data_IF_946369519134
#
_entry.id   IF_946369519134
#
_cell.length_a   1.000
_cell.length_b   1.000
_cell.length_c   1.000
_cell.angle_alpha   90.00
_cell.angle_beta   90.00
_cell.angle_gamma   90.00
#
_symmetry.space_group_name_H-M   'P 1'
#
loop_
_entity.id
_entity.type
_entity.pdbx_description
1 polymer ?
#
# COMPACT_ATOMS: atom_id res chain seq x y z
N UNK A 1 49.36 58.83 9.03
CA UNK A 1 48.50 58.49 9.83
C UNK A 1 48.43 57.01 9.91
N UNK A 2 48.80 56.53 10.29
CA UNK A 2 48.72 54.94 10.24
C UNK A 2 47.36 54.50 10.76
N UNK A 3 46.48 53.48 10.33
CA UNK A 3 45.76 53.12 11.21
C UNK A 3 46.01 51.41 10.72
N UNK A 4 46.51 50.68 11.90
CA UNK A 4 46.80 48.87 12.04
C UNK A 4 45.42 48.49 12.24
N UNK A 5 45.78 47.58 11.23
CA UNK A 5 44.31 46.49 11.53
C UNK A 5 44.81 45.42 12.13
N UNK A 6 44.47 44.65 13.62
CA UNK A 6 44.69 43.36 13.76
C UNK A 6 43.55 42.78 13.25
N UNK A 7 44.35 41.35 13.49
CA UNK A 7 43.55 39.89 12.71
C UNK A 7 43.47 39.17 13.97
N UNK A 8 41.90 38.77 13.99
CA UNK A 8 42.55 38.00 15.22
C UNK A 8 42.28 36.23 14.51
N UNK A 9 43.57 35.36 14.87
CA UNK A 9 43.17 34.37 14.40
C UNK A 9 42.45 33.21 15.61
N UNK A 10 41.57 32.82 15.13
CA UNK A 10 40.77 32.03 16.11
C UNK A 10 41.28 30.41 15.86
N UNK A 11 41.58 29.96 16.76
CA UNK A 11 42.24 28.73 17.24
C UNK A 11 41.15 27.58 16.83
N UNK A 12 41.21 26.77 15.32
CA UNK A 12 40.25 25.60 16.08
C UNK A 12 40.75 24.20 16.56
N UNK A 13 40.31 23.64 17.50
CA UNK A 13 40.98 22.41 18.35
C UNK A 13 40.41 21.51 17.33
N UNK A 14 41.11 20.58 16.90
CA UNK A 14 40.95 19.69 16.23
C UNK A 14 41.14 18.42 17.88
N UNK A 15 40.13 17.59 17.87
CA UNK A 15 40.22 16.85 18.72
C UNK A 15 40.22 15.19 18.04
N UNK A 16 41.43 14.53 18.36
CA UNK A 16 41.61 13.33 17.33
C UNK A 16 40.74 12.22 17.87
N UNK A 17 40.17 11.70 16.94
CA UNK A 17 38.67 10.34 17.39
C UNK A 17 39.76 9.62 16.93
N UNK A 18 40.13 8.37 18.37
CA UNK A 18 41.01 7.62 18.42
C UNK A 18 40.00 6.08 17.79
N UNK A 19 40.41 5.85 16.98
CA UNK A 19 40.18 4.51 16.19
C UNK A 19 40.72 3.14 17.12
N UNK A 20 39.53 2.42 17.60
CA UNK A 20 40.55 1.65 18.78
C UNK A 20 39.81 0.48 17.82
N UNK A 21 40.82 -0.10 17.32
CA UNK A 21 41.02 -1.88 17.17
C UNK A 21 40.93 -2.36 18.23
N UNK A 22 40.05 -3.75 17.42
CA UNK A 22 40.52 -5.04 18.95
C UNK A 22 38.96 -5.85 19.11
N UNK A 23 39.00 -6.94 18.71
CA UNK A 23 38.04 -7.88 19.41
C UNK A 23 37.48 -8.80 18.01
N UNK A 24 37.78 -9.96 17.55
CA UNK A 24 37.65 -10.59 16.54
C UNK A 24 36.86 -11.92 18.02
N UNK A 25 35.56 -11.95 18.06
CA UNK A 25 34.68 -13.16 19.02
C UNK A 25 34.20 -13.85 17.46
N UNK A 26 34.19 -15.16 17.28
CA UNK A 26 33.69 -15.68 16.52
C UNK A 26 32.28 -16.44 16.38
N UNK A 27 31.20 -15.84 15.47
CA UNK A 27 30.59 -16.52 14.98
C UNK A 27 29.64 -17.34 15.66
N UNK A 28 28.16 -16.72 16.41
CA UNK A 28 27.27 -17.15 16.61
C UNK A 28 25.94 -17.54 15.87
N UNK A 29 26.02 -18.46 15.09
CA UNK A 29 25.14 -19.10 14.08
C UNK A 29 24.10 -18.94 14.71
N UNK A 30 22.55 -18.43 14.12
CA UNK A 30 21.17 -18.60 14.52
C UNK A 30 21.08 -20.29 14.29
N UNK A 31 20.80 -20.58 15.46
CA UNK A 31 19.94 -21.59 16.01
C UNK A 31 18.62 -21.86 15.07
N UNK A 32 18.29 -22.85 14.35
CA UNK A 32 16.92 -22.71 13.66
C UNK A 32 15.51 -23.33 14.78
N UNK A 33 15.09 -21.76 14.71
CA UNK A 33 13.75 -22.16 15.29
C UNK A 33 13.04 -22.74 14.74
N UNK A 34 12.37 -24.48 15.26
CA UNK A 34 11.95 -25.56 14.87
C UNK A 34 10.47 -24.51 14.35
N UNK A 35 10.23 -24.73 13.13
CA UNK A 35 8.66 -24.93 12.49
C UNK A 35 8.01 -26.06 13.01
N UNK A 36 6.66 -25.32 13.36
CA UNK A 36 5.63 -26.81 13.60
C UNK A 36 5.76 -27.38 12.50
N UNK A 37 5.52 -28.08 12.52
CA UNK A 37 5.04 -29.16 11.06
C UNK A 37 3.55 -29.95 11.37
N UNK A 38 2.75 -28.83 11.57
CA UNK A 38 1.45 -29.46 11.50
C UNK A 38 0.89 -29.14 10.21
N UNK A 39 0.73 -29.88 9.34
CA UNK A 39 0.47 -29.85 7.96
C UNK A 39 -0.90 -29.52 7.43
N UNK A 40 -1.09 -28.40 7.44
CA UNK A 40 -2.22 -27.76 7.04
C UNK A 40 -1.82 -27.75 5.52
N UNK A 41 -3.04 -28.87 5.13
CA UNK A 41 -2.92 -29.29 3.33
C UNK A 41 -3.14 -27.77 2.45
N UNK A 42 -2.30 -27.87 1.62
CA UNK A 42 -2.24 -26.34 0.95
C UNK A 42 -3.80 -26.67 -0.04
N UNK A 43 -4.83 -27.85 0.09
CA UNK A 43 -6.13 -28.60 -0.80
C UNK A 43 -7.17 -28.08 -0.16
N UNK A 44 -7.11 -27.52 1.66
CA UNK A 44 -8.36 -27.19 2.00
C UNK A 44 -8.59 -25.48 1.96
N UNK A 45 -7.81 -25.13 1.56
CA UNK A 45 -8.00 -23.42 1.41
C UNK A 45 -8.88 -23.20 -0.25
N UNK A 46 -9.31 -24.30 -0.76
CA UNK A 46 -9.85 -23.94 -2.12
C UNK A 46 -11.55 -24.12 -2.47
N UNK A 47 -12.10 -24.46 -0.82
CA UNK A 47 -13.59 -24.57 -0.44
C UNK A 47 -14.06 -23.87 -0.02
N UNK A 48 -14.49 -22.85 0.23
CA UNK A 48 -15.17 -22.08 0.60
C UNK A 48 -16.48 -22.01 -0.51
N UNK A 49 -17.38 -22.33 -0.28
CA UNK A 49 -18.68 -22.47 -1.56
C UNK A 49 -19.38 -20.87 -1.37
N UNK A 50 -19.31 -20.11 -1.70
CA UNK A 50 -20.34 -19.05 -2.41
C UNK A 50 -21.51 -19.30 -1.78
N UNK A 51 -21.84 -19.46 -0.48
CA UNK A 51 -23.41 -19.03 0.04
C UNK A 51 -23.97 -18.38 -0.43
N UNK A 52 -25.33 -18.71 -1.20
CA UNK A 52 -26.09 -17.58 -2.14
C UNK A 52 -26.85 -17.46 -1.19
N UNK A 53 -27.21 -16.66 -0.42
CA UNK A 53 -27.99 -15.27 -0.11
C UNK A 53 -27.55 -13.97 0.48
N UNK A 54 -26.51 -13.14 -0.79
CA UNK A 54 -26.65 -12.00 -0.14
C UNK A 54 -27.66 -11.18 -1.45
N UNK A 55 -28.53 -10.59 -0.67
CA UNK A 55 -30.15 -9.88 -1.62
C UNK A 55 -28.80 -8.47 -2.30
N UNK A 56 -28.32 -8.57 -3.03
CA UNK A 56 -27.94 -7.26 -3.96
C UNK A 56 -28.67 -6.35 -4.19
N UNK A 57 -28.58 -5.57 -3.65
CA UNK A 57 -28.80 -3.88 -3.76
C UNK A 57 -28.17 -3.48 -4.84
N UNK A 58 -29.48 -3.22 -5.96
CA UNK A 58 -29.12 -2.87 -7.38
C UNK A 58 -27.67 -1.82 -6.93
N UNK A 59 -26.37 -2.05 -7.21
CA UNK A 59 -25.28 -1.90 -7.90
C UNK A 59 -25.79 -0.26 -8.58
N UNK A 60 -25.22 0.92 -8.07
CA UNK A 60 -24.91 2.38 -8.81
C UNK A 60 -23.61 1.88 -9.85
N UNK A 61 -24.26 1.13 -10.89
CA UNK A 61 -23.41 0.37 -11.64
C UNK A 61 -21.96 1.57 -12.14
N UNK A 62 -20.93 1.29 -11.72
CA UNK A 62 -19.64 1.51 -11.93
C UNK A 62 -19.66 2.17 -13.78
N UNK A 63 -19.59 3.29 -14.13
CA UNK A 63 -18.97 3.65 -15.27
C UNK A 63 -18.05 3.50 -16.23
N UNK A 64 -17.34 2.33 -15.31
CA UNK A 64 -15.94 1.82 -15.77
C UNK A 64 -16.35 0.62 -16.75
N UNK A 65 -15.74 0.48 -18.01
CA UNK A 65 -16.06 -0.96 -18.49
C UNK A 65 -14.92 -1.84 -18.04
N UNK A 66 -15.59 -3.20 -17.72
CA UNK A 66 -15.40 -4.27 -17.46
C UNK A 66 -14.34 -4.73 -18.01
N UNK A 67 -12.67 -4.22 -19.09
CA UNK A 67 -12.38 -4.87 -19.59
C UNK A 67 -11.67 -3.94 -20.36
N UNK A 68 -10.15 -3.69 -20.18
CA UNK A 68 -9.42 -2.51 -20.66
C UNK A 68 -9.17 -2.96 -22.22
N UNK A 69 -8.86 -1.73 -22.89
CA UNK A 69 -7.94 -1.74 -24.38
C UNK A 69 -7.05 -3.02 -24.75
N UNK A 70 -5.93 -3.13 -23.91
CA UNK A 70 -5.23 -4.34 -23.62
C UNK A 70 -5.83 -6.12 -23.72
N UNK A 71 -7.54 -5.89 -23.66
CA UNK A 71 -7.59 -7.36 -23.39
C UNK A 71 -7.33 -8.11 -24.72
N UNK A 72 -7.11 -9.73 -24.91
CA UNK A 72 -6.65 -9.96 -25.89
C UNK A 72 -5.04 -9.98 -26.85
N UNK A 73 -4.44 -9.02 -26.09
CA UNK A 73 -2.99 -8.83 -26.52
C UNK A 73 -2.03 -9.35 -25.91
N UNK A 74 -1.14 -10.20 -26.73
CA UNK A 74 -0.43 -10.77 -25.73
C UNK A 74 0.20 -10.10 -24.85
N UNK A 75 0.58 -10.77 -23.37
CA UNK A 75 1.46 -10.23 -22.42
C UNK A 75 2.58 -11.17 -22.21
N UNK A 76 3.59 -10.87 -21.44
CA UNK A 76 4.57 -11.37 -20.96
C UNK A 76 4.48 -11.52 -19.29
N UNK A 77 4.38 -12.77 -18.50
CA UNK A 77 4.74 -12.71 -17.46
C UNK A 77 6.08 -12.23 -16.96
N UNK A 78 6.03 -11.62 -16.11
CA UNK A 78 6.76 -10.52 -15.14
C UNK A 78 8.08 -12.17 -15.21
N UNK A 79 9.43 -11.50 -14.75
CA UNK A 79 10.25 -12.35 -13.93
C UNK A 79 10.30 -12.12 -12.48
N UNK A 80 11.05 -13.01 -11.85
CA UNK A 80 10.71 -12.32 -9.96
C UNK A 80 11.34 -11.01 -9.46
N UNK A 81 12.00 -10.51 -10.17
CA UNK A 81 12.23 -8.90 -9.83
C UNK A 81 10.94 -7.83 -10.38
N UNK A 82 10.46 -8.50 -11.29
CA UNK A 82 9.56 -7.61 -11.78
C UNK A 82 10.14 -6.98 -12.73
N UNK A 83 9.30 -6.66 -13.55
CA UNK A 83 9.53 -5.47 -15.03
C UNK A 83 9.91 -4.17 -14.66
N UNK A 84 11.00 -3.50 -14.94
CA UNK A 84 11.23 -2.24 -14.52
C UNK A 84 10.35 -1.29 -16.41
N UNK A 85 9.34 -0.32 -15.69
CA UNK A 85 8.52 0.32 -16.64
C UNK A 85 8.69 1.68 -16.06
N UNK A 86 8.89 2.46 -17.57
CA UNK A 86 8.93 4.35 -17.32
C UNK A 86 7.50 4.88 -18.03
N UNK A 87 6.95 6.12 -17.48
CA UNK A 87 5.65 6.45 -18.27
C UNK A 87 5.96 8.15 -18.41
N UNK A 88 5.51 8.49 -19.10
CA UNK A 88 5.77 10.24 -19.11
C UNK A 88 4.56 10.49 -18.15
N UNK A 89 5.00 11.62 -17.35
CA UNK A 89 3.40 12.38 -16.38
C UNK A 89 4.10 13.45 -16.23
N UNK A 90 3.40 14.72 -16.57
CA UNK A 90 3.90 15.67 -16.41
C UNK A 90 4.64 16.35 -17.24
N UNK A 91 5.18 15.57 -18.38
CA UNK A 91 6.33 16.21 -19.16
C UNK A 91 7.68 15.34 -18.27
N UNK A 92 7.95 14.67 -17.26
CA UNK A 92 8.57 13.77 -16.11
C UNK A 92 8.71 12.53 -16.87
N UNK A 93 9.52 11.69 -16.72
CA UNK A 93 10.24 10.59 -16.89
C UNK A 93 9.71 9.58 -15.50
N UNK A 94 8.59 8.89 -15.05
CA UNK A 94 8.05 8.31 -13.85
C UNK A 94 8.52 7.09 -14.13
N UNK A 95 8.52 5.96 -13.12
CA UNK A 95 8.87 4.79 -13.46
C UNK A 95 8.22 3.88 -12.01
N UNK A 96 8.06 2.94 -12.21
CA UNK A 96 7.82 1.69 -11.89
C UNK A 96 8.04 0.30 -12.17
N UNK A 97 7.43 -0.59 -10.76
CA UNK A 97 7.75 -2.00 -11.31
C UNK A 97 6.45 -2.52 -11.73
N UNK A 98 6.04 -3.27 -12.54
CA UNK A 98 5.24 -4.36 -12.61
C UNK A 98 5.46 -5.75 -12.68
N UNK A 99 4.47 -6.49 -12.41
CA UNK A 99 4.32 -7.84 -12.21
C UNK A 99 3.06 -8.59 -12.80
N UNK A 100 3.12 -8.53 -13.94
CA UNK A 100 2.53 -9.49 -14.64
C UNK A 100 2.32 -11.15 -14.08
N UNK A 101 1.20 -11.63 -14.00
CA UNK A 101 0.78 -13.00 -13.39
C UNK A 101 1.55 -14.28 -13.94
N UNK A 102 2.19 -14.98 -13.59
CA UNK A 102 2.60 -16.30 -14.33
C UNK A 102 1.46 -17.31 -14.95
N UNK A 103 1.28 -17.38 -16.21
CA UNK A 103 0.30 -17.89 -16.77
C UNK A 103 -0.82 -16.90 -17.17
N UNK A 104 -0.54 -15.52 -17.33
CA UNK A 104 -1.27 -14.37 -17.71
C UNK A 104 -1.69 -15.12 -18.78
N UNK A 105 -3.52 -14.79 -18.81
CA UNK A 105 -4.35 -15.08 -19.87
C UNK A 105 -4.82 -13.90 -20.64
N UNK A 106 -4.81 -12.91 -21.42
CA UNK A 106 -4.97 -12.14 -22.55
C UNK A 106 -6.30 -12.12 -22.51
N UNK A 107 -7.37 -12.94 -22.17
CA UNK A 107 -9.00 -12.74 -22.25
C UNK A 107 -9.07 -12.44 -20.95
N UNK A 108 -8.69 -13.15 -19.67
CA UNK A 108 -9.17 -12.74 -18.57
C UNK A 108 -8.77 -11.31 -17.54
N UNK A 109 -9.77 -10.40 -17.40
CA UNK A 109 -9.49 -9.22 -17.00
C UNK A 109 -9.36 -9.57 -15.29
N UNK A 110 -8.06 -9.01 -15.17
CA UNK A 110 -7.36 -8.68 -13.98
C UNK A 110 -7.42 -7.54 -12.92
N UNK A 111 -7.84 -7.93 -11.90
CA UNK A 111 -7.61 -6.31 -11.14
C UNK A 111 -5.98 -5.69 -10.76
N UNK A 112 -5.96 -4.61 -10.59
CA UNK A 112 -4.60 -4.10 -10.22
C UNK A 112 -4.57 -3.80 -9.23
N UNK A 113 -3.21 -4.17 -8.49
CA UNK A 113 -2.87 -3.33 -7.09
C UNK A 113 -1.89 -2.71 -6.83
N UNK A 114 -1.56 -1.45 -6.77
CA UNK A 114 -0.77 -0.11 -7.16
C UNK A 114 -0.07 -0.19 -5.67
N UNK A 115 1.21 -0.63 -5.27
CA UNK A 115 1.61 -0.12 -3.87
C UNK A 115 2.87 1.10 -3.83
N UNK A 116 2.64 2.01 -2.84
CA UNK A 116 2.83 3.08 -2.24
C UNK A 116 3.82 3.57 -1.48
N UNK A 117 4.83 3.34 -1.52
CA UNK A 117 6.53 3.55 -0.85
C UNK A 117 6.19 4.47 0.28
N UNK A 118 7.05 4.24 1.52
CA UNK A 118 7.49 5.41 2.44
C UNK A 118 8.23 6.27 1.94
N UNK A 119 8.43 7.48 2.96
CA UNK A 119 9.73 8.48 2.24
C UNK A 119 11.00 7.74 2.15
N UNK A 120 11.76 8.40 0.86
CA UNK A 120 13.09 8.04 0.79
C UNK A 120 13.00 6.56 0.12
N UNK A 121 12.38 5.98 -0.19
CA UNK A 121 12.05 4.38 -0.54
C UNK A 121 11.46 4.72 -1.96
N UNK A 122 12.09 3.51 -2.78
CA UNK A 122 11.24 3.27 -4.09
C UNK A 122 10.44 2.11 -4.05
N UNK A 123 9.96 2.31 -5.53
CA UNK A 123 8.65 0.94 -5.72
C UNK A 123 9.64 -0.22 -5.71
N UNK A 124 10.83 -0.73 -5.74
CA UNK A 124 11.35 -1.82 -5.76
C UNK A 124 11.82 -2.06 -4.15
N UNK A 125 11.57 -1.53 -3.31
CA UNK A 125 11.96 -1.48 -1.72
C UNK A 125 10.32 -1.81 -1.16
N UNK A 126 9.51 -1.12 -1.53
CA UNK A 126 7.92 -1.65 -1.29
C UNK A 126 7.77 -3.04 -1.73
N UNK A 127 7.85 -3.44 -2.91
CA UNK A 127 7.96 -4.77 -3.76
C UNK A 127 8.84 -6.26 -2.72
N UNK A 128 9.69 -5.53 -2.34
CA UNK A 128 10.63 -6.28 -1.41
C UNK A 128 9.94 -6.66 -0.41
N UNK A 129 9.48 -5.10 0.43
CA UNK A 129 8.97 -5.11 1.90
C UNK A 129 7.51 -6.06 2.10
N UNK A 130 6.02 -5.71 0.96
CA UNK A 130 4.87 -6.04 0.95
C UNK A 130 4.86 -7.16 0.21
N UNK A 131 5.47 -7.38 -0.73
CA UNK A 131 5.68 -8.85 -1.01
C UNK A 131 4.22 -9.09 -1.92
N UNK A 132 2.85 -8.47 -2.02
CA UNK A 132 1.67 -8.44 -2.78
C UNK A 132 1.56 -9.52 -4.11
N UNK A 133 2.77 -9.22 -4.96
CA UNK A 133 2.54 -10.23 -6.14
C UNK A 133 2.57 -11.49 -5.34
N UNK A 134 3.66 -11.80 -4.60
CA UNK A 134 3.33 -13.55 -4.06
C UNK A 134 1.69 -13.87 -3.33
N UNK A 135 1.27 -12.63 -2.36
CA UNK A 135 -0.26 -13.11 -2.14
C UNK A 135 -1.59 -12.68 -2.51
N UNK A 136 -0.95 -12.24 -3.90
CA UNK A 136 -2.26 -12.43 -4.93
C UNK A 136 -1.34 -13.61 -5.95
N UNK A 137 -0.89 -14.18 -6.08
CA UNK A 137 -0.87 -15.70 -6.40
C UNK A 137 -1.26 -15.84 -7.91
N UNK A 138 -0.79 -15.09 -8.36
CA UNK A 138 -1.28 -14.77 -9.95
C UNK A 138 -2.36 -14.44 -10.56
N UNK A 139 -3.45 -13.93 -9.08
CA UNK A 139 -4.57 -13.19 -9.68
C UNK A 139 -4.73 -11.75 -9.18
N UNK A 140 -3.44 -11.17 -9.33
CA UNK A 140 -3.50 -9.94 -9.82
C UNK A 140 -2.20 -9.39 -10.76
N UNK A 141 -2.71 -7.81 -11.17
CA UNK A 141 -0.81 -7.42 -11.98
C UNK A 141 -1.15 -6.35 -10.76
N UNK A 142 0.36 -6.51 -10.24
CA UNK A 142 0.80 -5.52 -9.48
C UNK A 142 2.30 -4.58 -9.48
N UNK A 143 1.54 -3.39 -9.19
CA UNK A 143 2.31 -2.50 -9.65
C UNK A 143 3.03 -1.77 -8.30
N UNK A 144 4.42 -1.51 -8.25
CA UNK A 144 4.78 -0.57 -6.97
C UNK A 144 5.49 0.87 -8.07
N UNK A 145 4.96 2.02 -8.10
CA UNK A 145 5.63 3.04 -8.63
C UNK A 145 6.46 3.56 -7.98
N UNK A 146 7.17 4.45 -8.17
CA UNK A 146 8.36 5.26 -7.16
C UNK A 146 8.21 6.77 -7.80
N UNK A 147 8.39 7.33 -6.11
CA UNK A 147 8.12 8.70 -6.13
C UNK A 147 9.13 9.44 -6.48
N UNK A 148 9.29 10.99 -6.88
CA UNK A 148 10.50 11.18 -7.09
C UNK A 148 11.16 12.35 -6.44
N UNK A 149 12.30 11.57 -6.39
CA UNK A 149 13.10 11.76 -4.90
C UNK A 149 12.65 10.97 -3.81
N UNK A 150 11.82 9.95 -3.88
CA UNK A 150 11.86 8.82 -2.84
C UNK A 150 10.29 9.49 -2.09
N UNK A 151 9.82 10.63 -2.82
CA UNK A 151 8.59 11.33 -2.20
C UNK A 151 7.05 11.44 -2.82
N UNK A 152 6.22 11.80 -2.42
CA UNK A 152 5.07 11.69 -2.98
C UNK A 152 4.24 13.23 -3.24
N UNK A 153 3.68 13.83 -3.66
CA UNK A 153 2.91 14.97 -4.14
C UNK A 153 1.40 14.33 -3.29
N UNK A 154 1.62 14.88 -2.14
CA UNK A 154 0.03 14.32 -1.55
C UNK A 154 -1.17 15.43 -1.62
N UNK A 155 -1.03 16.46 -1.97
CA UNK A 155 -1.77 17.86 -1.92
C UNK A 155 -2.04 18.41 -3.35
N UNK A 156 -1.37 17.86 -4.46
CA UNK A 156 -1.53 18.14 -5.69
C UNK A 156 -1.52 17.29 -6.64
N UNK A 157 -1.35 17.76 -8.08
CA UNK A 157 -1.81 16.47 -9.07
C UNK A 157 -0.48 15.75 -9.59
N UNK A 158 0.71 16.20 -8.98
CA UNK A 158 1.47 15.38 -9.58
C UNK A 158 1.69 13.69 -10.00
N UNK A 159 1.31 13.25 -8.86
CA UNK A 159 1.49 11.71 -8.87
C UNK A 159 0.10 11.14 -8.89
N UNK A 160 -0.63 12.19 -8.28
CA UNK A 160 -2.69 11.52 -9.70
C UNK A 160 -1.99 11.53 -11.20
N UNK A 161 -1.66 12.53 -11.76
CA UNK A 161 -1.13 12.52 -13.09
C UNK A 161 -0.22 11.09 -13.41
N UNK A 162 0.57 10.63 -12.32
CA UNK A 162 1.62 9.68 -12.15
C UNK A 162 1.01 8.34 -12.62
N UNK A 163 -0.13 8.44 -11.66
CA UNK A 163 -1.16 7.52 -11.24
C UNK A 163 -1.95 6.73 -12.79
N UNK A 164 -2.43 8.15 -13.35
CA UNK A 164 -3.07 7.91 -14.58
C UNK A 164 -2.49 7.77 -15.62
N UNK A 165 -0.98 7.97 -15.86
CA UNK A 165 -0.48 7.21 -17.07
C UNK A 165 0.03 6.45 -17.01
N UNK A 166 0.42 5.71 -15.66
CA UNK A 166 0.75 4.56 -14.77
C UNK A 166 -0.12 3.47 -15.38
N UNK A 167 -1.62 3.69 -15.07
CA UNK A 167 -3.01 3.00 -15.28
C UNK A 167 -2.75 3.08 -16.58
N UNK A 168 -3.14 3.97 -17.50
CA UNK A 168 -3.45 4.09 -18.42
C UNK A 168 -2.72 2.98 -19.72
N UNK A 169 -1.07 2.92 -19.27
CA UNK A 169 0.10 2.18 -20.23
C UNK A 169 -0.38 1.01 -19.59
N UNK A 170 -0.40 -0.22 -18.55
CA UNK A 170 -1.10 -0.51 -18.26
C UNK A 170 -2.23 -1.45 -18.64
N UNK A 171 -3.48 -0.09 -18.73
CA UNK A 171 -4.79 -1.02 -19.45
C UNK A 171 -4.60 -1.42 -21.04
N UNK A 172 -3.42 -0.22 -21.55
CA UNK A 172 -3.19 -0.05 -22.87
C UNK A 172 -2.43 -1.44 -23.23
N UNK A 173 -1.96 -2.57 -22.70
CA UNK A 173 -0.93 -3.42 -22.92
C UNK A 173 -1.74 -4.82 -22.21
N UNK A 174 -2.31 -4.84 -20.94
CA UNK A 174 -2.95 -5.82 -20.53
C UNK A 174 -4.64 -5.58 -20.15
N UNK A 175 -5.08 -6.82 -19.96
CA UNK A 175 -6.27 -7.22 -19.85
C UNK A 175 -6.56 -6.96 -17.91
N UNK A 176 -7.22 -5.75 -18.01
CA UNK A 176 -7.36 -5.27 -16.80
C UNK A 176 -9.13 -5.39 -16.73
N UNK A 177 -9.57 -5.75 -15.45
CA UNK A 177 -10.65 -5.14 -14.51
C UNK A 177 -10.47 -4.03 -14.32
N UNK A 178 -11.37 -2.67 -15.06
CA UNK A 178 -10.96 -1.70 -14.53
C UNK A 178 -12.00 -1.28 -13.56
N UNK A 179 -13.06 -1.78 -13.10
CA UNK A 179 -13.91 -1.70 -11.75
C UNK A 179 -13.16 -2.34 -10.85
N UNK A 180 -11.97 -3.45 -10.78
CA UNK A 180 -11.08 -3.48 -9.69
C UNK A 180 -9.47 -3.19 -9.46
N UNK A 181 -9.56 -1.74 -9.59
CA UNK A 181 -8.16 -0.88 -9.42
C UNK A 181 -7.70 -0.34 -8.08
N UNK A 182 -6.50 -1.47 -6.89
CA UNK A 182 -6.49 -1.06 -5.91
C UNK A 182 -5.68 -0.29 -5.46
N UNK A 183 -5.48 0.27 -4.10
CA UNK A 183 -3.98 0.86 -4.00
C UNK A 183 -4.01 0.61 -2.69
N UNK A 184 -2.54 0.24 -2.09
CA UNK A 184 -1.96 -0.04 -1.09
C UNK A 184 -0.96 1.45 -0.78
N UNK A 185 -0.56 1.75 0.66
CA UNK A 185 0.40 2.73 0.88
C UNK A 185 1.03 2.44 2.28
N UNK A 186 1.96 2.58 2.78
CA UNK A 186 2.75 2.40 3.79
C UNK A 186 3.53 3.78 4.05
N UNK A 187 3.26 3.95 5.64
CA UNK A 187 3.84 5.48 6.22
C UNK A 187 3.71 6.49 5.11
N UNK A 188 4.70 7.65 3.96
CA UNK A 188 3.97 8.77 3.34
C UNK A 188 3.53 7.88 2.30
N UNK A 189 3.78 6.77 1.80
CA UNK A 189 2.68 6.42 0.90
C UNK A 189 0.88 5.86 1.18
N UNK A 190 0.66 5.83 2.92
CA UNK A 190 -0.71 6.30 2.83
C UNK A 190 -1.13 7.20 2.67
N UNK A 191 -0.41 8.78 3.13
CA UNK A 191 -0.94 9.98 2.75
C UNK A 191 -1.14 9.90 1.42
N UNK A 192 -0.28 9.21 0.56
CA UNK A 192 -0.29 9.21 -1.04
C UNK A 192 -1.86 8.71 -1.73
N UNK A 193 -2.18 7.46 -0.78
CA UNK A 193 -3.30 6.39 -1.25
C UNK A 193 -4.76 7.06 -0.31
N UNK A 194 -4.32 7.98 0.64
CA UNK A 194 -5.70 8.88 0.93
C UNK A 194 -6.06 9.51 0.11
N UNK A 195 -5.08 10.24 -0.58
CA UNK A 195 -5.12 11.28 -1.77
C UNK A 195 -5.60 10.92 -3.17
N UNK A 196 -5.36 10.15 -3.17
CA UNK A 196 -5.38 9.04 -4.25
C UNK A 196 -7.38 8.57 -4.14
N UNK A 197 -7.62 7.83 -2.88
CA UNK A 197 -8.66 7.73 -2.60
C UNK A 197 -9.73 8.47 -3.09
N UNK A 198 -9.50 9.86 -2.15
CA UNK A 198 -10.14 11.01 -2.28
C UNK A 198 -10.39 11.37 -3.92
N UNK A 199 -9.38 11.52 -5.01
CA UNK A 199 -9.45 12.60 -5.95
C UNK A 199 -9.84 11.55 -7.13
N UNK A 200 -9.77 10.40 -7.21
CA UNK A 200 -9.82 9.18 -7.90
C UNK A 200 -11.13 7.82 -7.57
N UNK A 201 -11.82 8.30 -6.56
CA UNK A 201 -12.70 7.55 -6.47
C UNK A 201 -13.75 7.02 -7.27
N UNK A 202 -14.12 7.98 -9.00
CA UNK A 202 -14.09 6.71 -9.80
C UNK A 202 -13.26 5.91 -10.49
N UNK A 203 -12.26 5.56 -9.88
CA UNK A 203 -11.03 4.61 -10.48
C UNK A 203 -10.69 3.61 -9.21
N UNK A 204 -10.92 4.10 -8.17
CA UNK A 204 -10.39 3.46 -7.09
C UNK A 204 -11.72 2.56 -6.58
N UNK A 205 -11.33 1.31 -6.62
CA UNK A 205 -12.04 0.83 -5.97
C UNK A 205 -12.51 0.49 -4.45
N UNK A 206 -11.19 0.35 -3.40
CA UNK A 206 -10.77 0.65 -2.24
C UNK A 206 -8.86 0.48 -2.35
N UNK A 207 -8.91 1.06 -1.44
CA UNK A 207 -7.86 0.80 -0.55
C UNK A 207 -7.06 0.78 0.59
N UNK A 208 -5.97 0.61 1.06
CA UNK A 208 -5.46 0.34 2.17
C UNK A 208 -4.38 1.03 2.71
N UNK A 209 -4.46 2.01 3.60
CA UNK A 209 -3.51 3.02 4.09
C UNK A 209 -3.13 2.86 5.23
N UNK A 210 -1.73 2.21 5.50
CA UNK A 210 -0.87 1.61 6.69
C UNK A 210 -0.18 3.03 7.37
N UNK A 211 0.65 3.18 8.80
CA UNK A 211 0.69 3.68 9.32
C UNK A 211 1.47 4.92 8.88
N UNK A 212 0.13 5.94 9.00
CA UNK A 212 0.22 7.37 7.81
C UNK A 212 -0.86 8.32 8.20
N UNK A 213 -1.19 9.42 7.59
CA UNK A 213 -2.36 9.80 8.07
C UNK A 213 -3.17 11.14 6.60
N UNK A 214 -4.37 11.28 6.76
CA UNK A 214 -4.56 12.32 5.46
C UNK A 214 -4.38 13.38 5.49
N UNK A 215 -3.60 13.86 4.19
CA UNK A 215 -3.18 14.80 4.01
C UNK A 215 -4.15 16.00 3.99
N UNK A 216 -4.14 17.13 3.17
CA UNK A 216 -4.96 18.48 2.80
C UNK A 216 -5.56 17.70 1.64
N UNK A 217 -6.49 16.80 1.54
CA UNK A 217 -7.29 16.42 0.57
C UNK A 217 -8.38 17.51 0.63
N UNK A 218 -9.54 17.85 -0.51
CA UNK A 218 -10.88 18.11 -0.19
C UNK A 218 -12.02 17.64 -1.88
N UNK A 219 -12.52 17.60 -1.60
CA UNK A 219 -13.73 17.48 -2.72
C UNK A 219 -13.38 15.82 -3.15
N UNK A 220 -13.58 14.93 -1.97
CA UNK A 220 -13.40 13.46 -2.13
C UNK A 220 -14.77 12.96 -2.69
N UNK A 221 -14.50 11.81 -3.22
CA UNK A 221 -15.47 10.75 -3.59
C UNK A 221 -15.56 9.54 -2.18
N UNK A 222 -16.62 8.99 -2.36
CA UNK A 222 -16.61 8.08 -1.51
C UNK A 222 -15.41 6.50 -1.71
N UNK A 223 -14.96 5.92 -1.19
CA UNK A 223 -14.53 4.56 -2.20
C UNK A 223 -14.26 3.97 -0.48
N UNK A 224 -13.95 3.05 -0.78
CA UNK A 224 -14.10 1.92 0.41
C UNK A 224 -12.32 1.96 0.84
N UNK A 225 -12.37 2.01 1.98
CA UNK A 225 -11.02 2.40 3.01
C UNK A 225 -10.78 1.13 3.60
N UNK A 226 -9.73 0.83 3.86
CA UNK A 226 -9.18 0.00 5.17
C UNK A 226 -7.83 1.24 5.95
N UNK A 227 -8.25 1.32 6.87
CA UNK A 227 -7.01 2.32 7.53
C UNK A 227 -6.51 1.45 8.56
N UNK A 228 -5.04 1.12 8.52
CA UNK A 228 -4.14 0.62 9.68
C UNK A 228 -3.10 1.42 10.24
N UNK A 229 -3.27 1.05 11.72
CA UNK A 229 -1.91 1.65 12.15
C UNK A 229 -1.69 1.10 13.83
N UNK A 230 -0.07 1.03 14.11
CA UNK A 230 -0.19 0.47 15.33
C UNK A 230 -0.14 1.37 16.05
N UNK A 231 -0.14 0.88 17.48
CA UNK A 231 -0.55 1.74 18.49
C UNK A 231 0.57 2.24 19.33
N UNK A 232 1.77 1.47 18.92
CA UNK A 232 3.41 2.14 19.13
C UNK A 232 4.34 2.61 18.48
N UNK A 233 3.67 3.19 17.12
CA UNK A 233 4.48 3.56 16.44
C UNK A 233 5.05 4.75 16.43
N UNK A 234 6.41 5.14 16.65
CA UNK A 234 7.36 5.80 16.89
C UNK A 234 7.63 7.31 15.97
N UNK A 235 7.31 6.69 14.41
CA UNK A 235 7.50 7.27 12.92
C UNK A 235 6.19 8.70 13.30
N UNK A 236 5.34 7.75 13.07
CA UNK A 236 4.06 8.08 12.92
C UNK A 236 2.96 7.69 14.06
N UNK A 237 2.46 8.81 14.70
CA UNK A 237 1.80 8.68 15.57
C UNK A 237 0.16 8.23 15.52
N UNK A 238 -0.12 7.13 16.19
CA UNK A 238 -1.53 6.36 15.92
C UNK A 238 -2.85 7.55 15.73
N UNK A 239 -2.75 8.58 16.13
CA UNK A 239 -3.47 9.75 16.26
C UNK A 239 -3.43 10.33 14.08
N UNK A 240 -2.67 9.76 13.85
CA UNK A 240 -2.58 10.16 12.33
C UNK A 240 -3.46 9.66 11.77
N UNK A 241 -3.47 7.84 11.77
CA UNK A 241 -4.36 7.29 11.21
C UNK A 241 -5.82 7.29 12.14
N UNK A 242 -5.88 7.39 13.11
CA UNK A 242 -7.42 8.01 13.43
C UNK A 242 -7.60 9.26 12.85
N UNK A 243 -6.81 10.03 12.36
CA UNK A 243 -7.34 11.28 11.52
C UNK A 243 -8.09 10.82 10.39
N UNK A 244 -7.23 9.98 9.77
CA UNK A 244 -7.30 9.22 8.30
C UNK A 244 -8.74 8.78 8.55
N UNK A 245 -9.05 7.58 9.97
CA UNK A 245 -10.30 7.32 9.51
C UNK A 245 -11.23 8.07 9.65
N UNK A 246 -11.05 9.17 10.54
CA UNK A 246 -12.38 9.99 11.06
C UNK A 246 -12.74 11.22 9.80
N UNK A 247 -11.83 10.93 9.03
CA UNK A 247 -12.02 11.96 7.87
C UNK A 247 -12.87 11.04 6.83
N UNK A 248 -12.56 9.49 6.54
CA UNK A 248 -13.40 8.63 5.81
C UNK A 248 -14.66 8.52 6.17
N UNK A 249 -14.79 8.56 7.65
CA UNK A 249 -15.97 8.22 7.70
C UNK A 249 -17.23 9.56 7.80
N UNK A 250 -16.44 10.53 7.95
CA UNK A 250 -17.38 12.00 7.02
C UNK A 250 -17.59 11.20 5.62
N UNK A 251 -16.29 11.19 4.89
CA UNK A 251 -16.40 10.88 3.14
C UNK A 251 -17.47 10.20 2.92
N UNK A 252 -17.57 9.05 3.52
CA UNK A 252 -18.25 8.03 3.40
C UNK A 252 -19.67 8.09 3.65
N UNK A 253 -19.86 9.02 5.08
CA UNK A 253 -21.08 8.83 5.42
C UNK A 253 -21.64 7.92 6.23
N UNK A 254 -20.35 7.73 7.19
CA UNK A 254 -20.38 6.17 8.20
C UNK A 254 -20.97 6.73 9.21
N UNK A 255 -21.31 6.13 10.43
CA UNK A 255 -22.18 6.12 11.24
C UNK A 255 -20.81 5.99 12.28
N UNK A 256 -20.75 6.57 13.90
CA UNK A 256 -19.74 6.08 14.55
C UNK A 256 -19.71 4.82 15.01
N UNK A 257 -20.93 4.15 15.20
CA UNK A 257 -20.92 2.96 15.54
C UNK A 257 -20.26 1.47 14.65
N UNK A 258 -19.61 0.17 15.79
CA UNK A 258 -18.81 -0.41 14.73
C UNK A 258 -19.64 -1.80 14.96
N UNK A 259 -18.84 -2.43 14.70
CA UNK A 259 -18.83 -4.11 14.77
C UNK A 259 -17.85 -4.63 14.64
N UNK A 260 -16.99 -5.58 15.11
CA UNK A 260 -16.43 -6.59 15.02
C UNK A 260 -15.59 -7.09 13.22
N UNK A 261 -14.77 -6.97 12.49
CA UNK A 261 -15.02 -7.74 11.22
C UNK A 261 -14.08 -9.12 11.50
N UNK A 262 -15.06 -9.92 11.47
CA UNK A 262 -14.76 -11.78 11.39
C UNK A 262 -14.80 -11.95 9.81
N UNK A 263 -14.52 -11.37 8.67
CA UNK A 263 -14.15 -11.70 7.53
C UNK A 263 -12.86 -11.47 7.02
N UNK A 264 -12.21 -11.39 5.80
CA UNK A 264 -10.99 -11.29 5.18
C UNK A 264 -10.08 -11.98 6.02
N UNK A 265 -9.88 -12.85 7.21
CA UNK A 265 -8.71 -13.19 8.01
C UNK A 265 -8.39 -12.20 9.02
N UNK A 266 -9.39 -10.92 8.87
CA UNK A 266 -9.16 -9.81 9.92
C UNK A 266 -9.68 -10.21 11.82
N UNK A 267 -10.03 -11.34 11.74
CA UNK A 267 -10.62 -11.61 13.18
C UNK A 267 -9.77 -11.63 14.28
N UNK A 268 -9.79 -11.15 15.33
CA UNK A 268 -9.08 -10.97 16.49
C UNK A 268 -7.64 -10.04 15.78
N UNK A 269 -7.30 -9.29 14.87
CA UNK A 269 -6.30 -8.61 14.62
C UNK A 269 -6.71 -7.08 15.11
N UNK A 270 -7.63 -6.79 15.89
CA UNK A 270 -8.01 -5.49 16.44
C UNK A 270 -9.06 -4.75 15.76
N UNK A 271 -9.56 -5.47 14.31
CA UNK A 271 -10.30 -4.28 13.38
C UNK A 271 -11.69 -4.39 13.47
N UNK A 272 -11.83 -3.84 13.46
CA UNK A 272 -13.65 -2.81 13.45
C UNK A 272 -14.49 -2.60 11.85
N UNK A 273 -15.59 -2.61 11.39
CA UNK A 273 -16.36 -1.88 10.20
C UNK A 273 -17.08 -0.83 11.13
N UNK A 274 -17.29 0.14 10.21
CA UNK A 274 -18.18 1.40 10.70
C UNK A 274 -19.56 0.93 10.19
N UNK A 275 -20.57 1.28 10.51
CA UNK A 275 -22.20 0.94 9.98
C UNK A 275 -22.34 1.99 9.17
N UNK A 276 -23.38 1.95 8.08
CA UNK A 276 -24.43 2.75 7.65
C UNK A 276 -23.02 4.08 6.71
N UNK A 277 -21.96 3.59 6.14
CA UNK A 277 -21.08 3.82 5.34
C UNK A 277 -22.20 3.88 3.85
N UNK A 278 -21.86 4.92 2.94
CA UNK A 278 -22.59 4.68 1.50
C UNK A 278 -22.18 3.57 0.66
N UNK A 279 -23.53 3.16 0.19
CA UNK A 279 -23.07 1.56 -0.72
C UNK A 279 -21.64 1.52 -1.15
N UNK A 280 -20.87 0.33 -0.90
CA UNK A 280 -19.96 0.03 -1.92
C UNK A 280 -18.28 0.89 -1.07
N UNK A 281 -18.20 1.73 -0.49
CA UNK A 281 -17.34 2.51 0.45
C UNK A 281 -17.44 1.98 2.08
N UNK A 282 -17.33 0.55 2.47
CA UNK A 282 -17.14 0.80 3.71
C UNK A 282 -15.93 1.49 4.68
N UNK A 283 -15.77 1.67 5.45
CA UNK A 283 -14.67 1.89 6.56
C UNK A 283 -14.35 1.19 7.37
N UNK A 284 -13.27 0.45 7.43
CA UNK A 284 -12.52 -0.37 8.46
C UNK A 284 -11.14 0.25 9.22
N UNK A 285 -11.40 0.13 10.43
CA UNK A 285 -10.06 0.52 11.23
C UNK A 285 -9.92 -0.72 11.77
N UNK A 286 -8.07 -0.84 11.81
CA UNK A 286 -7.71 -1.96 12.25
C UNK A 286 -6.46 -1.02 13.40
N UNK A 287 -6.51 -0.98 14.42
CA UNK A 287 -5.54 -0.76 15.52
C UNK A 287 -5.11 -1.62 16.43
N UNK A 288 -3.58 -1.56 15.88
CA UNK A 288 -2.73 -2.95 16.06
C UNK A 288 -2.33 -2.65 17.10
N UNK A 289 -2.66 -3.09 18.59
CA UNK A 289 -2.42 -3.02 19.74
C UNK A 289 -1.12 -4.35 20.32
N UNK A 290 -0.95 -5.27 19.22
CA UNK A 290 0.06 -5.95 19.59
C UNK A 290 1.57 -5.86 19.29
N UNK A 291 2.11 -5.82 21.05
CA UNK A 291 3.45 -4.95 21.20
C UNK A 291 4.69 -5.96 20.95
N UNK A 292 4.44 -7.13 20.69
CA UNK A 292 5.26 -8.21 20.59
C UNK A 292 6.32 -7.68 19.69
N UNK A 293 7.66 -7.78 20.10
CA UNK A 293 8.34 -7.19 18.69
C UNK A 293 8.67 -8.30 17.36
N UNK A 294 8.51 -6.97 16.67
CA UNK A 294 9.88 -6.94 16.17
C UNK A 294 10.34 -5.14 16.51
N UNK A 295 11.42 -5.15 16.65
CA UNK A 295 12.12 -4.07 17.43
C UNK A 295 12.00 -2.72 16.18
N UNK A 296 11.38 -3.15 14.77
CA UNK A 296 10.91 -1.41 14.68
C UNK A 296 9.36 -1.38 14.35
N UNK A 297 8.97 -0.63 15.06
CA UNK A 297 7.28 -0.12 15.28
C UNK A 297 6.36 0.12 14.55
N UNK A 298 7.34 1.04 13.16
CA UNK A 298 7.10 1.81 12.37
C UNK A 298 6.97 0.81 10.99
N UNK A 299 5.79 0.05 10.93
CA UNK A 299 5.47 -1.42 10.21
C UNK A 299 4.51 -1.63 10.02
N UNK A 300 3.71 -2.65 8.68
CA UNK A 300 2.81 -3.46 8.31
C UNK A 300 2.87 -4.87 8.69
N UNK A 301 2.86 -5.09 10.05
CA UNK A 301 2.97 -6.63 10.39
C UNK A 301 2.54 -7.53 9.31
N UNK A 302 3.37 -8.43 9.19
CA UNK A 302 2.99 -9.84 8.42
C UNK A 302 1.61 -10.00 8.62
N UNK A 303 0.82 -10.17 9.60
CA UNK A 303 -0.32 -11.19 9.51
C UNK A 303 -1.50 -10.25 9.20
N UNK A 304 -1.15 -9.39 8.95
CA UNK A 304 -2.20 -7.96 7.77
C UNK A 304 -2.01 -8.46 6.36
N UNK A 305 -1.27 -8.75 5.66
CA UNK A 305 -1.08 -8.95 4.66
C UNK A 305 -1.80 -9.76 3.41
N UNK A 306 -1.42 -11.03 3.88
CA UNK A 306 -2.98 -11.92 3.34
C UNK A 306 -4.46 -11.34 3.53
N UNK A 307 -5.17 -11.00 4.56
CA UNK A 307 -6.04 -10.44 4.90
C UNK A 307 -6.49 -9.30 4.08
N UNK A 308 -5.09 -8.75 4.00
CA UNK A 308 -5.13 -7.12 3.52
C UNK A 308 -5.39 -7.74 1.35
N UNK A 309 -5.19 -8.66 1.15
CA UNK A 309 -4.97 -9.29 -0.34
C UNK A 309 -6.80 -9.72 0.19
N UNK A 310 -7.01 -10.43 1.16
CA UNK A 310 -8.79 -10.76 0.44
C UNK A 310 -9.68 -9.83 0.68
N UNK A 311 -9.08 -8.59 1.27
CA UNK A 311 -9.87 -7.43 1.33
C UNK A 311 -10.03 -6.94 0.12
N UNK A 312 -9.31 -6.67 -0.84
CA UNK A 312 -9.56 -6.43 -2.25
C UNK A 312 -9.15 -7.17 -2.81
N UNK A 313 -9.48 -8.73 -2.61
CA UNK A 313 -10.16 -9.82 -3.50
C UNK A 313 -11.81 -9.76 -3.30
N UNK A 314 -12.38 -9.31 -2.05
CA UNK A 314 -13.89 -9.38 -2.06
C UNK A 314 -14.45 -8.52 -3.31
N UNK A 315 -13.81 -7.69 -3.73
CA UNK A 315 -14.45 -6.79 -4.67
C UNK A 315 -14.52 -7.18 -5.88
#
# INVERSE_FOLDING_TARGET
MGKTLLLALGLIAFVPFLLRCGGDDPADSPVPVPVPTDGVDASDLLLVEAGTDAQTAPDAASKLPTKSPGCGKAGTASGAAGDAKTVKAGGVDRSFLLYVPKGYDPNRGYPVVALFHGIGATGKDMADYIKMQDYAAGNAIVAFPSGLNGRWDTSGDKDLVFFDAMMASIENSLCVNEQRVFALGFSFGAYMVNHLGCQRADVLRAFVAADGSFGQSSGCGATAALIYHRTDDDDEPVEGGRRARDKWLTINGCKTTTKPVTDFGLKGLGCVQYDGCAPNAPVLWCEDGDTTPPVYKHNLRDVYRVPIWNWFNHF
#
